data_IF_116157426883
#
_entry.id   IF_116157426883
#
_cell.length_a   1.000
_cell.length_b   1.000
_cell.length_c   1.000
_cell.angle_alpha   90.00
_cell.angle_beta   90.00
_cell.angle_gamma   90.00
#
_symmetry.space_group_name_H-M   'P 1'
#
loop_
_entity.id
_entity.type
_entity.pdbx_description
1 polymer ?
#
# COMPACT_ATOMS: atom_id res chain seq x y z
N UNK A 1 -30.89 -3.33 4.23
CA UNK A 1 -30.69 -2.12 4.08
C UNK A 1 -29.74 -2.46 2.57
N UNK A 2 -29.38 -1.53 1.98
CA UNK A 2 -28.57 -1.39 0.96
C UNK A 2 -27.31 -1.46 1.39
N UNK A 3 -26.64 -2.53 0.18
CA UNK A 3 -24.59 -2.65 0.69
C UNK A 3 -24.23 -0.99 0.29
N UNK A 4 -24.04 -0.04 1.32
CA UNK A 4 -23.51 0.90 0.84
C UNK A 4 -21.91 0.66 0.36
N UNK A 5 -21.90 1.24 -1.01
CA UNK A 5 -20.51 1.02 -1.47
C UNK A 5 -19.64 1.68 -1.14
N UNK A 6 -18.35 1.15 -1.48
CA UNK A 6 -17.41 1.29 -0.90
C UNK A 6 -16.40 2.20 -1.72
N UNK A 7 -16.06 3.24 -1.69
CA UNK A 7 -14.97 3.76 -2.76
C UNK A 7 -13.40 3.44 -2.37
N UNK A 8 -13.30 2.54 -2.72
CA UNK A 8 -11.66 2.12 -2.28
C UNK A 8 -10.94 2.95 -3.70
N UNK A 9 -9.25 3.06 -2.83
CA UNK A 9 -8.39 4.41 -3.54
C UNK A 9 -7.33 4.04 -3.14
N UNK A 10 -6.38 3.50 -4.18
CA UNK A 10 -4.63 4.14 -3.58
C UNK A 10 -4.10 5.57 -3.95
N UNK A 11 -3.30 5.36 -2.97
CA UNK A 11 -2.24 6.79 -2.62
C UNK A 11 -1.35 7.19 -3.96
N UNK A 12 -0.07 6.50 -3.67
CA UNK A 12 0.76 7.20 -4.96
C UNK A 12 0.13 6.75 -6.06
N UNK A 13 0.32 7.89 -7.36
CA UNK A 13 -0.04 7.85 -8.72
C UNK A 13 -1.40 7.68 -9.03
N UNK A 14 -1.88 7.29 -7.45
CA UNK A 14 -3.77 7.38 -8.33
C UNK A 14 -4.32 8.93 -7.68
N UNK A 15 -4.44 9.31 -5.82
CA UNK A 15 -5.01 9.62 -5.44
C UNK A 15 -3.65 11.13 -5.36
N UNK A 16 -2.72 10.81 -4.75
CA UNK A 16 -1.42 12.15 -4.96
C UNK A 16 -0.61 11.81 -6.41
N UNK A 17 -0.50 13.38 -6.36
CA UNK A 17 0.88 13.85 -7.65
C UNK A 17 2.45 13.29 -6.61
N UNK A 18 3.08 13.22 -7.83
CA UNK A 18 4.36 12.61 -7.42
C UNK A 18 4.70 13.67 -6.57
N UNK A 19 4.08 15.25 -5.91
CA UNK A 19 4.69 15.84 -5.28
C UNK A 19 3.50 15.68 -3.79
N UNK A 20 3.06 14.75 -3.36
CA UNK A 20 1.98 14.54 -2.26
C UNK A 20 0.62 15.07 -2.09
N UNK A 21 0.84 15.90 -3.83
CA UNK A 21 -0.43 16.89 -3.51
C UNK A 21 -1.99 16.24 -4.09
N UNK A 22 -2.71 15.91 -3.28
CA UNK A 22 -4.10 15.84 -4.17
C UNK A 22 -5.12 16.83 -4.43
N UNK A 23 -5.76 16.13 -5.48
CA UNK A 23 -6.75 16.85 -6.37
C UNK A 23 -7.49 17.62 -5.49
N UNK A 24 -7.97 19.28 -5.82
CA UNK A 24 -9.06 20.04 -4.81
C UNK A 24 -10.35 19.18 -4.52
N UNK A 25 -10.68 18.75 -5.91
CA UNK A 25 -11.73 18.13 -5.21
C UNK A 25 -12.25 17.08 -4.61
N UNK A 26 -10.79 16.10 -4.41
CA UNK A 26 -10.90 14.73 -3.90
C UNK A 26 -10.57 15.52 -2.56
N UNK A 27 -10.28 16.20 -2.14
CA UNK A 27 -9.92 16.85 -0.98
C UNK A 27 -11.65 17.35 -0.19
N UNK A 28 -12.08 18.08 -1.31
CA UNK A 28 -13.64 18.53 -0.91
C UNK A 28 -14.62 17.11 -0.26
N UNK A 29 -14.44 15.94 -1.22
CA UNK A 29 -15.16 14.92 -1.24
C UNK A 29 -14.47 13.79 -0.13
N UNK A 30 -13.39 14.01 0.93
CA UNK A 30 -12.68 13.53 1.67
C UNK A 30 -12.85 14.78 3.16
N UNK A 31 -13.21 15.68 3.11
CA UNK A 31 -13.20 16.87 3.95
C UNK A 31 -15.25 16.69 4.12
N UNK A 32 -15.89 16.65 2.90
CA UNK A 32 -17.43 16.54 3.36
C UNK A 32 -18.11 15.29 2.44
N UNK A 33 -17.95 13.78 3.17
CA UNK A 33 -18.06 12.99 2.30
C UNK A 33 -19.68 12.85 2.44
N UNK A 34 -20.36 12.15 1.14
CA UNK A 34 -21.82 12.52 1.03
C UNK A 34 -22.07 10.88 1.85
N UNK A 35 -23.48 11.06 1.96
CA UNK A 35 -23.83 9.83 2.60
C UNK A 35 -24.45 8.82 1.60
N UNK A 36 -24.04 7.64 2.55
CA UNK A 36 -24.40 6.53 1.58
C UNK A 36 -23.32 5.81 0.53
N UNK A 37 -22.14 6.52 0.99
CA UNK A 37 -20.68 5.56 1.06
C UNK A 37 -20.20 5.49 1.95
N UNK A 38 -18.36 4.92 1.79
CA UNK A 38 -17.64 4.95 2.45
C UNK A 38 -15.97 4.71 1.96
N UNK A 39 -16.06 5.45 1.98
CA UNK A 39 -14.07 6.14 1.86
C UNK A 39 -13.45 5.14 2.55
N UNK A 40 -12.42 4.56 1.60
CA UNK A 40 -11.20 3.66 2.44
C UNK A 40 -9.98 3.61 1.42
N UNK A 41 -8.73 4.37 1.75
CA UNK A 41 -8.05 4.18 1.32
C UNK A 41 -7.17 2.97 1.36
N UNK A 42 -6.52 2.07 0.55
CA UNK A 42 -6.38 0.97 0.01
C UNK A 42 -4.56 0.98 -0.63
N UNK A 43 -3.60 1.12 0.24
CA UNK A 43 -2.10 1.52 -0.34
C UNK A 43 -1.01 0.53 -0.04
N UNK A 44 0.15 0.59 -0.30
CA UNK A 44 0.70 -0.40 0.13
C UNK A 44 2.12 0.72 1.25
N UNK A 45 1.88 2.28 1.70
CA UNK A 45 2.41 2.80 2.71
C UNK A 45 2.08 2.18 3.80
N UNK A 46 2.91 2.07 5.13
CA UNK A 46 2.83 2.44 6.73
C UNK A 46 1.61 3.45 6.97
N UNK A 47 0.77 3.29 7.70
CA UNK A 47 0.41 4.44 8.51
C UNK A 47 1.21 5.42 8.57
N UNK A 48 2.12 5.46 9.48
CA UNK A 48 2.81 6.59 10.00
C UNK A 48 3.14 7.35 9.06
N UNK A 49 3.62 6.82 7.51
CA UNK A 49 4.22 7.32 6.41
C UNK A 49 3.09 7.78 5.32
N UNK A 50 1.62 7.20 5.58
CA UNK A 50 0.34 7.73 4.83
C UNK A 50 -0.48 8.71 5.82
N UNK A 51 -0.15 8.62 6.50
CA UNK A 51 -1.05 9.71 8.00
C UNK A 51 -0.70 11.42 7.47
N UNK A 52 0.94 11.73 7.13
CA UNK A 52 1.18 13.31 7.35
C UNK A 52 1.22 13.02 5.45
N UNK A 53 0.63 12.49 4.50
CA UNK A 53 -0.05 13.09 3.37
C UNK A 53 -1.39 13.72 3.50
N UNK A 54 -2.27 12.82 4.28
CA UNK A 54 -3.77 13.83 4.41
C UNK A 54 -3.38 14.95 5.57
N UNK A 55 -2.85 14.85 6.15
CA UNK A 55 -2.29 16.26 7.49
C UNK A 55 -1.85 17.18 6.34
N UNK A 56 -1.02 16.91 5.55
CA UNK A 56 -0.24 17.88 4.63
C UNK A 56 -1.39 18.78 3.54
N UNK A 57 -2.02 17.91 2.93
CA UNK A 57 -3.23 18.01 2.37
C UNK A 57 -4.22 18.94 3.11
N UNK A 58 -4.68 18.60 4.52
CA UNK A 58 -5.37 19.51 4.91
C UNK A 58 -6.80 18.86 4.79
N UNK A 59 -6.67 17.68 5.62
CA UNK A 59 -7.86 16.38 5.74
C UNK A 59 -7.95 16.25 7.26
N UNK A 60 -6.85 16.08 7.88
CA UNK A 60 -6.90 15.97 9.34
C UNK A 60 -5.40 16.76 10.01
N UNK A 61 -5.72 17.33 11.20
CA UNK A 61 -5.30 18.10 11.77
C UNK A 61 -4.42 17.50 13.21
N UNK A 62 -3.39 16.41 12.89
CA UNK A 62 -3.07 15.85 14.01
C UNK A 62 -4.24 14.72 15.20
N UNK A 63 -4.92 14.58 13.92
CA UNK A 63 -6.24 13.85 14.51
C UNK A 63 -5.26 12.32 13.70
N UNK A 64 -6.56 11.33 14.48
CA UNK A 64 -6.61 10.00 13.57
C UNK A 64 -7.35 10.00 12.46
N UNK A 65 -6.60 9.46 11.26
CA UNK A 65 -7.45 9.27 10.22
C UNK A 65 -8.81 8.81 10.14
N UNK A 66 -10.49 9.06 9.61
CA UNK A 66 -11.46 8.96 9.92
C UNK A 66 -12.15 7.64 9.00
N UNK A 67 -11.01 7.26 8.47
CA UNK A 67 -11.97 6.26 7.51
C UNK A 67 -10.75 5.05 7.82
N UNK A 68 -11.99 3.51 7.64
CA UNK A 68 -10.89 2.76 7.56
C UNK A 68 -9.99 2.91 6.83
N UNK A 69 -9.18 1.63 7.10
CA UNK A 69 -7.48 1.95 6.07
C UNK A 69 -7.35 0.23 5.82
N UNK A 70 -6.53 0.39 4.73
CA UNK A 70 -5.76 -1.41 4.39
C UNK A 70 -4.24 -0.46 4.02
N UNK A 71 -3.30 -1.09 4.50
CA UNK A 71 -2.13 -0.61 5.06
C UNK A 71 -0.92 -1.56 4.64
N UNK A 72 0.10 -1.18 4.00
CA UNK A 72 1.60 -1.94 3.73
C UNK A 72 0.68 -3.21 2.92
N UNK A 73 0.36 -2.72 1.65
CA UNK A 73 -0.13 -3.84 0.77
C UNK A 73 -1.17 -4.90 1.57
N UNK A 74 -1.84 -4.19 2.28
CA UNK A 74 -2.93 -5.32 2.91
C UNK A 74 -2.58 -6.28 4.36
N UNK A 75 -1.11 -5.87 4.53
CA UNK A 75 -0.89 -6.68 6.06
C UNK A 75 -1.14 -6.07 6.96
N UNK A 76 -1.67 -4.66 7.31
CA UNK A 76 -2.07 -4.10 8.20
C UNK A 76 -3.56 -3.32 7.75
N UNK A 77 -4.62 -3.74 8.78
CA UNK A 77 -6.44 -3.05 8.33
C UNK A 77 -6.34 -2.67 9.62
N UNK A 78 -7.07 -0.98 9.72
CA UNK A 78 -7.71 -0.37 10.90
C UNK A 78 -8.83 -0.34 10.53
N UNK A 79 -9.83 -0.33 11.49
CA UNK A 79 -11.42 0.27 11.69
C UNK A 79 -10.42 2.22 11.74
N UNK A 80 -12.00 2.97 11.33
CA UNK A 80 -12.08 4.42 11.63
C UNK A 80 -10.85 4.74 12.59
N UNK A 81 -10.24 5.82 12.77
CA UNK A 81 -9.97 6.28 14.22
C UNK A 81 -8.58 5.48 14.18
N UNK A 82 -8.34 4.84 12.88
CA UNK A 82 -6.77 3.95 12.92
C UNK A 82 -6.77 3.20 14.29
N UNK A 83 -7.78 2.22 14.59
CA UNK A 83 -8.15 1.14 15.84
C UNK A 83 -7.50 -0.03 14.46
N UNK A 84 -6.39 -0.34 14.85
CA UNK A 84 -5.51 -1.88 14.48
C UNK A 84 -6.79 -3.00 14.56
N UNK A 85 -7.23 -3.55 14.12
CA UNK A 85 -7.80 -4.63 13.28
C UNK A 85 -7.37 -6.16 13.41
N UNK A 86 -6.16 -6.34 12.42
CA UNK A 86 -5.23 -7.19 12.04
C UNK A 86 -4.15 -6.80 11.21
N UNK A 87 -3.14 -7.65 11.67
CA UNK A 87 -1.77 -7.49 11.30
C UNK A 87 -1.69 -8.38 10.71
N UNK A 88 -0.47 -8.65 9.58
CA UNK A 88 -0.31 -10.06 9.00
C UNK A 88 0.70 -9.99 8.52
N UNK A 89 1.97 -10.49 9.43
CA UNK A 89 3.26 -10.70 9.56
C UNK A 89 3.72 -11.95 8.71
N UNK A 90 5.08 -11.36 8.54
CA UNK A 90 5.65 -12.64 8.47
C UNK A 90 5.44 -13.73 9.29
N UNK A 91 5.68 -15.08 8.84
CA UNK A 91 6.15 -16.27 9.80
C UNK A 91 7.17 -16.48 10.46
N UNK A 92 7.81 -16.64 11.59
CA UNK A 92 8.61 -16.17 12.74
C UNK A 92 9.91 -17.11 11.79
N UNK A 93 9.42 -18.22 11.37
CA UNK A 93 10.52 -19.03 10.84
C UNK A 93 11.17 -18.12 9.34
N UNK A 94 10.35 -17.55 8.81
CA UNK A 94 10.41 -16.83 7.36
C UNK A 94 11.16 -15.49 7.70
N UNK A 95 10.81 -15.05 8.89
CA UNK A 95 10.95 -13.41 9.05
C UNK A 95 12.17 -13.89 9.67
N UNK A 96 13.09 -14.64 10.36
CA UNK A 96 14.53 -15.52 11.13
C UNK A 96 15.54 -15.56 10.16
N UNK A 97 14.71 -16.27 8.57
CA UNK A 97 15.42 -16.50 7.59
C UNK A 97 15.99 -15.59 6.88
N UNK A 98 14.94 -14.74 6.65
CA UNK A 98 15.19 -13.40 5.68
C UNK A 98 16.33 -12.48 6.46
N UNK A 99 16.22 -12.51 7.97
CA UNK A 99 17.19 -11.96 8.73
C UNK A 99 19.07 -12.62 8.48
N UNK A 100 18.71 -13.45 8.73
CA UNK A 100 20.10 -15.11 7.94
C UNK A 100 20.44 -14.36 6.98
N UNK A 101 19.41 -14.39 5.87
CA UNK A 101 19.71 -14.18 4.58
C UNK A 101 20.27 -12.84 4.42
N UNK A 102 19.93 -11.84 4.99
CA UNK A 102 20.44 -10.66 4.57
C UNK A 102 21.94 -10.21 5.43
N UNK A 103 22.30 -10.85 6.42
CA UNK A 103 23.34 -10.80 7.08
C UNK A 103 24.92 -11.89 6.87
N UNK A 104 24.26 -12.63 5.70
CA UNK A 104 24.94 -13.33 4.84
C UNK A 104 25.14 -12.87 3.25
N UNK A 105 24.61 -12.03 2.79
CA UNK A 105 24.80 -11.21 1.84
C UNK A 105 24.33 -9.72 1.80
N UNK A 106 25.67 -9.46 2.71
CA UNK A 106 25.48 -7.71 3.17
C UNK A 106 25.45 -6.83 1.90
N UNK A 107 25.57 -6.57 0.73
CA UNK A 107 25.39 -6.06 -0.69
C UNK A 107 23.98 -6.09 -0.89
N UNK A 108 23.26 -6.95 -0.94
CA UNK A 108 21.74 -6.67 -0.82
C UNK A 108 21.43 -5.79 0.24
N UNK A 109 20.78 -4.79 0.26
CA UNK A 109 20.21 -4.10 1.31
C UNK A 109 18.52 -4.64 1.33
N UNK A 110 18.45 -4.85 2.81
CA UNK A 110 17.32 -5.09 3.23
C UNK A 110 16.45 -3.97 3.79
N UNK A 111 15.61 -3.83 3.71
CA UNK A 111 14.68 -2.85 4.63
C UNK A 111 13.24 -3.72 5.18
N UNK A 112 13.36 -3.68 6.41
CA UNK A 112 12.21 -4.90 7.25
C UNK A 112 11.10 -3.36 7.43
N UNK A 113 10.23 -3.67 7.12
CA UNK A 113 8.90 -2.34 7.83
C UNK A 113 8.25 -2.98 9.00
N UNK A 114 7.64 -3.12 9.97
CA UNK A 114 6.76 -3.34 11.09
C UNK A 114 5.52 -1.75 11.10
N UNK A 115 5.14 -1.72 11.73
CA UNK A 115 4.01 -1.18 12.18
C UNK A 115 4.63 0.44 12.28
N UNK A 116 5.67 0.55 12.95
CA UNK A 116 6.45 1.39 13.89
C UNK A 116 7.47 2.31 12.80
N UNK A 117 8.13 1.07 11.86
CA UNK A 117 8.74 2.13 11.42
C UNK A 117 9.62 1.41 10.11
N UNK A 118 10.43 1.26 9.69
CA UNK A 118 11.53 0.48 8.22
C UNK A 118 13.03 0.85 8.95
N UNK A 119 13.52 -0.43 9.04
CA UNK A 119 14.59 -0.59 9.62
C UNK A 119 15.97 -1.74 8.40
N UNK A 120 16.75 -1.09 8.84
CA UNK A 120 18.26 -2.36 8.22
C UNK A 120 18.91 -2.77 9.16
N UNK A 121 19.81 -3.80 9.02
CA UNK A 121 20.67 -4.49 9.29
C UNK A 121 21.69 -3.83 9.61
N UNK A 122 21.87 -2.41 8.55
CA UNK A 122 23.29 -1.94 8.47
C UNK A 122 22.63 -0.80 6.92
N UNK A 123 23.65 0.72 6.95
CA UNK A 123 23.83 1.28 6.29
C UNK A 123 24.70 1.15 4.81
N UNK A 124 24.38 0.72 3.97
CA UNK A 124 24.72 0.73 2.22
C UNK A 124 25.21 2.18 1.84
N UNK A 125 26.20 2.21 1.15
CA UNK A 125 25.63 3.71 0.28
C UNK A 125 24.93 3.95 -0.28
N UNK A 126 24.47 2.78 -0.75
CA UNK A 126 23.47 2.53 -1.90
C UNK A 126 21.94 3.27 -0.80
N UNK A 127 21.95 2.15 0.17
CA UNK A 127 20.56 2.81 0.90
C UNK A 127 20.25 4.32 1.10
N UNK A 128 21.85 4.99 1.65
CA UNK A 128 21.86 6.35 1.94
C UNK A 128 21.54 7.19 0.87
N UNK A 129 21.88 7.02 -0.02
CA UNK A 129 21.59 7.65 -1.72
C UNK A 129 19.95 7.61 -1.70
N UNK A 130 19.44 6.44 -1.56
CA UNK A 130 18.35 6.14 -1.77
C UNK A 130 17.50 6.55 -0.57
N UNK A 131 17.46 6.59 0.83
CA UNK A 131 16.82 7.06 1.71
C UNK A 131 16.98 8.48 1.41
N UNK A 132 18.02 9.11 1.19
CA UNK A 132 17.90 11.10 1.38
C UNK A 132 17.08 11.09 -0.16
N UNK A 133 17.08 10.41 -1.14
CA UNK A 133 16.61 10.62 -2.76
C UNK A 133 14.93 10.49 -2.32
N UNK A 134 14.42 9.31 -1.27
CA UNK A 134 12.96 9.11 -1.42
C UNK A 134 12.49 9.60 0.29
N UNK A 135 13.46 10.04 0.82
CA UNK A 135 13.23 10.91 2.15
C UNK A 135 12.74 10.08 3.13
N UNK A 136 13.18 8.27 2.78
CA UNK A 136 12.30 7.42 4.01
C UNK A 136 13.26 7.26 5.16
N UNK A 137 12.18 7.45 5.92
CA UNK A 137 12.57 7.45 7.35
C UNK A 137 13.43 5.72 8.08
N UNK A 138 14.65 5.39 8.03
CA UNK A 138 15.21 4.59 7.60
C UNK A 138 16.09 4.47 9.41
N UNK A 139 15.74 3.01 9.99
CA UNK A 139 16.76 3.45 11.17
C UNK A 139 17.33 1.94 10.98
N UNK A 140 18.55 2.17 11.77
CA UNK A 140 19.19 0.81 11.76
C UNK A 140 18.97 0.07 12.51
N UNK A 141 19.14 -1.03 12.72
CA UNK A 141 18.66 -2.24 14.70
C UNK A 141 19.91 -1.69 15.32
N UNK A 142 19.21 -1.27 16.83
CA UNK A 142 19.93 -1.09 17.86
C UNK A 142 19.81 -2.34 18.70
N UNK A 143 19.18 -3.47 18.67
CA UNK A 143 18.93 -4.18 19.47
C UNK A 143 19.01 -5.88 18.08
N UNK A 144 18.59 -6.90 18.66
CA UNK A 144 18.32 -8.18 17.64
C UNK A 144 16.72 -7.86 16.80
N UNK A 145 17.63 -7.76 15.41
CA UNK A 145 16.17 -7.39 14.81
C UNK A 145 14.93 -8.51 14.75
N UNK A 146 15.17 -10.12 15.41
CA UNK A 146 14.21 -10.54 16.00
C UNK A 146 13.72 -10.34 16.97
N UNK A 147 13.75 -9.39 17.79
CA UNK A 147 12.46 -9.10 19.02
C UNK A 147 11.29 -8.26 17.65
N UNK A 148 11.34 -8.00 16.91
CA UNK A 148 10.63 -7.08 16.29
C UNK A 148 10.00 -7.51 15.51
N UNK A 149 8.55 -7.85 14.76
CA UNK A 149 7.79 -8.35 14.16
C UNK A 149 6.86 -7.72 12.98
N UNK A 150 7.79 -7.76 11.51
CA UNK A 150 7.42 -7.34 10.50
C UNK A 150 6.85 -8.14 9.13
N UNK A 151 6.12 -7.32 8.68
CA UNK A 151 5.32 -8.03 7.45
C UNK A 151 5.75 -7.29 6.42
N UNK A 152 6.90 -6.78 5.64
CA UNK A 152 7.06 -6.62 4.33
C UNK A 152 8.79 -5.80 4.42
N UNK A 153 9.35 -7.25 3.98
CA UNK A 153 10.81 -6.27 3.88
C UNK A 153 10.51 -5.42 1.64
N UNK A 154 11.85 -4.78 2.28
CA UNK A 154 11.67 -4.35 0.69
C UNK A 154 13.50 -4.08 0.46
N UNK A 155 13.93 -5.02 -0.90
CA UNK A 155 15.41 -5.60 -1.43
C UNK A 155 15.74 -4.56 -2.03
N UNK A 156 16.55 -3.71 -1.89
CA UNK A 156 17.33 -3.09 -2.98
C UNK A 156 18.59 -3.65 -3.07
N UNK A 157 18.37 -4.14 -4.91
CA UNK A 157 19.85 -4.57 -5.01
C UNK A 157 20.30 -3.88 -5.88
N UNK A 158 21.64 -3.24 -6.07
CA UNK A 158 22.48 -2.38 -6.70
C UNK A 158 22.39 -3.29 -8.19
N UNK A 159 23.13 -4.53 -8.20
CA UNK A 159 23.30 -5.50 -9.23
C UNK A 159 22.37 -6.67 -9.53
N UNK A 160 21.26 -6.06 -10.22
CA UNK A 160 19.96 -7.27 -9.97
C UNK A 160 20.56 -8.42 -10.35
N UNK A 161 21.30 -8.22 -11.69
CA UNK A 161 21.46 -9.44 -12.70
C UNK A 161 22.13 -10.38 -11.93
N UNK A 162 22.80 -10.53 -10.57
CA UNK A 162 24.23 -11.06 -10.02
C UNK A 162 23.72 -11.26 -8.38
N UNK A 163 22.90 -10.58 -8.15
CA UNK A 163 22.35 -10.59 -6.64
C UNK A 163 21.20 -11.07 -6.55
N UNK A 164 20.34 -10.82 -7.30
CA UNK A 164 18.59 -11.02 -6.92
C UNK A 164 18.41 -12.34 -7.16
N UNK A 165 19.03 -13.10 -8.76
CA UNK A 165 18.34 -14.64 -8.84
C UNK A 165 18.90 -15.09 -7.47
N UNK A 166 20.00 -15.54 -6.68
CA UNK A 166 20.13 -16.14 -5.84
C UNK A 166 19.11 -16.42 -4.86
N UNK A 167 18.68 -15.08 -4.06
CA UNK A 167 17.67 -14.50 -3.58
C UNK A 167 16.43 -15.19 -3.84
N UNK A 168 16.11 -14.91 -5.04
CA UNK A 168 14.57 -15.56 -6.04
C UNK A 168 14.73 -17.03 -5.55
N UNK A 169 16.12 -17.79 -6.18
CA UNK A 169 15.87 -19.05 -5.69
C UNK A 169 15.89 -19.88 -4.77
N UNK A 170 16.54 -19.07 -3.46
CA UNK A 170 15.90 -19.57 -1.83
C UNK A 170 14.87 -19.48 -1.48
N UNK A 171 14.11 -18.38 -1.48
CA UNK A 171 12.99 -18.01 -1.46
C UNK A 171 12.01 -18.86 -2.04
N UNK A 172 12.23 -19.67 -3.23
CA UNK A 172 10.71 -20.41 -4.24
C UNK A 172 9.88 -20.86 -3.45
N UNK A 173 10.04 -21.68 -2.21
CA UNK A 173 9.65 -22.32 -2.01
C UNK A 173 8.70 -22.32 -0.55
N UNK A 174 9.20 -20.55 -0.24
CA UNK A 174 8.62 -19.83 0.93
C UNK A 174 7.27 -19.60 0.39
N UNK A 175 6.66 -19.56 1.86
CA UNK A 175 5.14 -18.79 1.34
C UNK A 175 4.78 -16.91 0.94
N UNK A 176 5.85 -16.78 0.43
CA UNK A 176 6.58 -15.04 0.21
C UNK A 176 5.80 -15.12 -1.32
N UNK A 177 5.25 -13.59 -1.62
CA UNK A 177 5.07 -12.78 -2.84
C UNK A 177 6.55 -12.12 -3.03
N UNK A 178 7.13 -12.18 -4.00
CA UNK A 178 8.42 -11.12 -4.06
C UNK A 178 7.83 -10.75 -5.96
N UNK A 179 8.16 -9.27 -5.49
CA UNK A 179 7.50 -8.45 -6.61
C UNK A 179 8.50 -7.25 -6.95
N UNK A 180 8.89 -6.96 -8.22
CA UNK A 180 10.01 -6.02 -8.73
C UNK A 180 8.82 -5.01 -9.09
N UNK A 181 9.27 -3.98 -7.95
CA UNK A 181 8.29 -2.71 -7.91
C UNK A 181 8.71 -1.68 -8.78
N UNK A 182 10.09 -1.58 -8.89
CA UNK A 182 10.90 -1.11 -10.11
C UNK A 182 12.29 -1.37 -10.52
N UNK A 183 12.99 -1.31 -11.41
CA UNK A 183 14.46 -1.75 -11.46
C UNK A 183 15.55 -1.63 -10.18
N UNK A 184 15.71 -2.91 -9.35
CA UNK A 184 16.69 -2.91 -8.19
C UNK A 184 15.56 -2.87 -7.02
N UNK A 185 14.34 -2.59 -6.98
CA UNK A 185 13.25 -2.57 -5.56
C UNK A 185 12.33 -3.77 -6.07
N UNK A 186 12.87 -4.74 -5.02
CA UNK A 186 11.74 -5.51 -4.76
C UNK A 186 11.65 -6.23 -3.45
N UNK A 187 9.83 -5.95 -3.49
CA UNK A 187 8.92 -6.30 -2.39
C UNK A 187 8.96 -7.54 -1.71
N UNK A 188 8.77 -8.20 -0.96
CA UNK A 188 8.73 -9.63 -0.41
C UNK A 188 7.69 -9.38 0.70
N UNK A 189 6.19 -9.97 0.49
CA UNK A 189 5.52 -9.62 1.84
C UNK A 189 4.87 -11.62 1.86
N UNK A 190 4.08 -11.72 3.11
CA UNK A 190 3.61 -12.89 3.35
C UNK A 190 2.80 -13.67 1.71
N UNK A 191 2.68 -14.81 1.43
CA UNK A 191 2.15 -15.03 0.21
C UNK A 191 0.18 -14.88 0.14
N UNK A 192 -0.10 -14.92 1.46
CA UNK A 192 -1.36 -14.29 1.58
C UNK A 192 -1.96 -12.98 1.64
N UNK A 193 -0.66 -11.79 1.50
CA UNK A 193 -1.23 -10.33 1.82
C UNK A 193 -0.91 -10.02 0.52
N UNK A 194 -1.96 -8.61 0.00
CA UNK A 194 -2.49 -8.49 -0.91
C UNK A 194 -3.42 -6.87 -0.76
N UNK A 195 -3.36 -6.38 -1.43
CA UNK A 195 -4.42 -5.12 -1.52
C UNK A 195 -6.17 -5.37 -1.36
N UNK A 196 -6.17 -6.11 -2.35
CA UNK A 196 -7.48 -6.96 -2.55
C UNK A 196 -7.75 -7.97 -1.16
N UNK A 197 -6.70 -8.97 -1.00
CA UNK A 197 -7.05 -10.09 0.57
C UNK A 197 -7.10 -8.75 1.48
N UNK A 198 -6.41 -7.85 1.97
CA UNK A 198 -6.50 -6.74 3.27
C UNK A 198 -7.69 -5.98 3.24
N UNK A 199 -8.43 -5.83 2.12
CA UNK A 199 -9.68 -5.27 1.74
C UNK A 199 -11.26 -5.86 1.95
N UNK A 200 -10.85 -7.13 1.31
CA UNK A 200 -12.34 -8.43 1.90
C UNK A 200 -11.71 -8.46 2.95
N UNK A 201 -10.84 -8.67 4.05
CA UNK A 201 -10.55 -8.89 5.14
C UNK A 201 -11.07 -8.23 6.21
N UNK A 202 -10.89 -6.47 5.65
CA UNK A 202 -11.54 -5.48 6.66
C UNK A 202 -12.99 -5.52 6.27
N UNK A 203 -13.72 -5.87 4.99
CA UNK A 203 -14.73 -5.43 4.60
C UNK A 203 -15.77 -6.69 5.41
N UNK A 204 -15.50 -7.79 5.98
CA UNK A 204 -15.61 -8.81 6.35
C UNK A 204 -15.81 -8.49 8.15
N UNK A 205 -14.58 -8.11 8.32
CA UNK A 205 -14.93 -7.66 10.11
C UNK A 205 -15.70 -6.19 10.08
N UNK A 206 -16.23 -5.79 9.31
CA UNK A 206 -16.85 -4.21 9.66
C UNK A 206 -18.60 -4.78 8.80
N UNK A 207 -18.61 -6.29 8.90
CA UNK A 207 -19.74 -6.92 8.47
C UNK A 207 -20.60 -6.64 7.32
N UNK A 208 -19.38 -6.17 5.95
CA UNK A 208 -19.52 -5.30 5.14
C UNK A 208 -19.47 -6.51 3.63
N UNK A 209 -19.18 -7.43 3.94
CA UNK A 209 -18.70 -8.42 3.05
C UNK A 209 -18.97 -8.71 1.65
N UNK A 210 -20.71 -8.68 1.34
CA UNK A 210 -21.26 -8.22 0.20
C UNK A 210 -21.38 -6.95 -0.27
N UNK A 211 -20.40 -5.69 0.21
CA UNK A 211 -20.48 -4.44 -0.52
C UNK A 211 -20.02 -3.81 -1.55
N UNK A 212 -20.85 -3.72 -2.57
CA UNK A 212 -20.12 -3.05 -3.88
C UNK A 212 -19.09 -2.08 -3.88
N UNK A 213 -17.94 -2.95 -4.62
CA UNK A 213 -16.42 -2.28 -4.30
C UNK A 213 -16.19 -0.96 -5.99
N UNK A 214 -16.40 0.01 -5.68
CA UNK A 214 -15.60 0.99 -6.54
C UNK A 214 -13.99 1.16 -6.56
N UNK A 215 -13.36 0.72 -7.42
CA UNK A 215 -11.87 0.94 -6.82
C UNK A 215 -11.16 2.18 -7.38
N UNK A 216 -10.42 2.67 -7.38
CA UNK A 216 -9.15 3.42 -8.23
C UNK A 216 -7.79 2.80 -7.75
N UNK A 217 -6.70 2.80 -8.71
CA UNK A 217 -5.44 2.22 -8.57
C UNK A 217 -4.77 2.62 -9.88
N UNK A 218 -3.25 2.25 -9.73
CA UNK A 218 -2.29 2.67 -11.12
C UNK A 218 -1.21 1.68 -11.03
N UNK A 219 -0.69 1.13 -10.06
CA UNK A 219 0.06 -0.22 -9.95
C UNK A 219 0.06 -1.60 -9.88
N UNK A 220 0.57 -2.33 -10.40
CA UNK A 220 0.70 -3.83 -10.21
C UNK A 220 -0.30 -4.80 -9.05
N UNK A 221 0.64 -4.11 -7.79
CA UNK A 221 -0.33 -4.25 -6.40
C UNK A 221 -1.85 -3.84 -6.68
N UNK A 222 -2.50 -3.61 -7.37
CA UNK A 222 -3.82 -2.95 -7.29
C UNK A 222 -5.00 -3.87 -8.36
N UNK A 223 -4.19 -4.47 -8.59
CA UNK A 223 -4.27 -5.90 -9.55
C UNK A 223 -5.68 -6.64 -9.00
N UNK A 224 -4.87 -6.73 -7.39
CA UNK A 224 -5.71 -7.88 -6.38
C UNK A 224 -6.76 -7.21 -6.02
N UNK A 225 -6.94 -5.96 -6.02
CA UNK A 225 -8.12 -4.66 -5.46
C UNK A 225 -8.97 -4.86 -6.74
N UNK A 226 -8.18 -4.85 -7.75
CA UNK A 226 -9.22 -4.78 -9.11
C UNK A 226 -9.77 -6.08 -9.14
N UNK A 227 -9.38 -7.32 -8.79
CA UNK A 227 -10.14 -8.50 -8.91
C UNK A 227 -11.10 -8.75 -7.44
N UNK A 228 -11.31 -7.53 -6.67
CA UNK A 228 -12.60 -7.78 -5.94
C UNK A 228 -13.44 -6.54 -6.17
N UNK A 229 -12.95 -5.63 -7.03
CA UNK A 229 -13.39 -4.75 -7.31
C UNK A 229 -14.72 -4.39 -8.29
N UNK A 230 -15.94 -4.10 -8.00
CA UNK A 230 -17.47 -4.25 -8.85
C UNK A 230 -17.01 -3.07 -10.08
N UNK A 231 -16.42 -2.41 -9.34
CA UNK A 231 -16.15 -1.29 -10.98
C UNK A 231 -14.14 -0.75 -10.65
N UNK A 232 -13.54 -0.63 -11.61
CA UNK A 232 -12.35 -0.05 -11.96
C UNK A 232 -11.79 0.70 -12.46
N UNK A 233 -11.33 1.93 -11.85
CA UNK A 233 -10.64 2.90 -12.72
C UNK A 233 -9.00 3.16 -12.43
N UNK A 234 -8.19 3.79 -13.91
CA UNK A 234 -7.26 3.76 -13.21
C UNK A 234 -6.98 5.09 -13.89
N UNK A 235 -6.62 6.08 -13.10
CA UNK A 235 -5.74 7.57 -13.46
C UNK A 235 -5.11 6.93 -14.94
N UNK A 236 -5.27 8.40 -15.98
CA UNK A 236 -3.84 8.23 -17.19
C UNK A 236 -2.66 7.79 -16.77
N UNK A 237 -1.80 8.17 -15.88
CA UNK A 237 -0.54 7.77 -15.67
C UNK A 237 -0.35 6.36 -15.06
N UNK A 238 -1.45 5.34 -14.71
CA UNK A 238 -1.08 4.49 -14.31
C UNK A 238 -0.81 3.56 -15.30
N UNK A 239 0.08 1.94 -14.92
CA UNK A 239 0.86 0.98 -15.66
C UNK A 239 0.06 0.32 -16.84
N UNK A 240 0.44 0.48 -18.15
CA UNK A 240 -0.53 -0.27 -19.12
C UNK A 240 -1.21 -0.88 -19.19
N UNK A 241 -0.54 -2.53 -18.27
CA UNK A 241 -1.27 -3.47 -17.79
C UNK A 241 -2.42 -3.45 -16.74
N UNK A 242 -2.51 -2.02 -15.99
CA UNK A 242 -3.23 -1.50 -14.73
C UNK A 242 -4.79 -0.90 -15.76
N UNK A 243 -4.48 -0.04 -16.80
CA UNK A 243 -5.20 0.51 -17.66
C UNK A 243 -5.97 -0.30 -18.64
N UNK A 244 -5.60 -1.27 -19.32
CA UNK A 244 -5.64 -2.77 -19.82
C UNK A 244 -7.31 -3.12 -18.94
N UNK A 245 -7.22 -3.17 -17.60
CA UNK A 245 -7.94 -3.68 -16.96
C UNK A 245 -8.96 -2.84 -16.28
N UNK A 246 -8.81 -1.78 -16.28
CA UNK A 246 -9.79 -0.98 -15.65
C UNK A 246 -11.38 -0.78 -17.03
N UNK A 247 -12.39 -0.38 -15.71
CA UNK A 247 -13.95 -0.63 -16.92
C UNK A 247 -13.33 1.63 -17.40
N UNK A 248 -12.90 2.15 -16.51
CA UNK A 248 -12.49 3.80 -17.06
C UNK A 248 -11.54 4.16 -16.29
N UNK A 249 -10.48 4.88 -17.42
CA UNK A 249 -9.26 5.55 -17.51
C UNK A 249 -10.14 6.82 -17.93
N UNK A 250 -9.09 7.71 -16.42
CA UNK A 250 -9.21 8.90 -16.13
C UNK A 250 -8.25 10.01 -16.78
N UNK A 251 -8.39 11.08 -16.49
CA UNK A 251 -7.41 12.51 -16.32
C UNK A 251 -7.63 12.92 -14.87
N UNK A 252 -7.30 12.44 -13.99
CA UNK A 252 -7.49 13.04 -12.56
C UNK A 252 -6.92 14.44 -11.98
N UNK A 253 -6.56 15.76 -13.31
CA UNK A 253 -6.01 16.61 -13.00
C UNK A 253 -7.74 17.19 -13.20
N UNK A 254 -8.33 16.79 -14.26
CA UNK A 254 -9.44 17.64 -14.28
C UNK A 254 -10.40 17.50 -13.41
N UNK A 255 -10.60 16.27 -12.39
CA UNK A 255 -11.87 16.43 -11.24
C UNK A 255 -11.52 15.31 -10.23
N UNK A 256 -9.96 14.80 -10.13
CA UNK A 256 -9.54 13.97 -9.00
C UNK A 256 -10.15 12.40 -9.85
N UNK A 257 -9.62 11.17 -8.83
CA UNK A 257 -10.33 10.04 -8.87
C UNK A 257 -11.68 9.94 -8.09
N UNK A 258 -11.49 10.41 -6.54
CA UNK A 258 -13.01 10.23 -6.58
C UNK A 258 -14.31 10.84 -7.17
N UNK A 259 -14.60 11.90 -8.13
CA UNK A 259 -15.61 12.12 -8.35
C UNK A 259 -16.35 11.34 -9.49
N UNK A 260 -15.63 10.78 -10.19
CA UNK A 260 -15.88 9.78 -11.66
C UNK A 260 -16.45 8.54 -10.31
N UNK A 261 -15.57 8.00 -9.36
CA UNK A 261 -16.09 6.49 -8.89
C UNK A 261 -17.46 6.59 -8.43
N UNK A 262 -17.67 8.27 -7.48
CA UNK A 262 -18.38 8.49 -6.41
C UNK A 262 -20.04 8.64 -7.68
N UNK A 263 -19.88 9.22 -8.85
CA UNK A 263 -20.93 9.46 -10.12
C UNK A 263 -21.29 7.55 -10.13
N UNK A 264 -20.17 6.61 -10.72
CA UNK A 264 -20.57 5.29 -11.33
C UNK A 264 -20.98 4.29 -9.55
N UNK A 265 -21.04 5.11 -8.80
CA UNK A 265 -21.86 4.72 -7.48
C UNK A 265 -22.95 4.94 -7.38
N UNK A 266 -23.68 5.52 -7.93
CA UNK A 266 -24.86 5.76 -8.03
C UNK A 266 -25.12 7.13 -6.69
N UNK A 267 -23.86 7.51 -6.49
CA UNK A 267 -23.78 8.46 -5.09
C UNK A 267 -24.23 9.97 -5.71
N UNK A 268 -23.70 10.18 -6.34
CA UNK A 268 -23.72 11.49 -6.81
C UNK A 268 -24.82 11.44 -8.48
N UNK A 269 -25.61 12.54 -8.69
CA UNK A 269 -26.15 12.54 -9.96
C UNK A 269 -25.25 12.74 -11.03
N UNK A 270 -26.07 12.23 -11.98
CA UNK A 270 -25.22 12.52 -13.28
C UNK A 270 -24.70 13.83 -13.96
#
# INVERSE_FOLDING_TARGET
MEDVPVISFDLDGTLIDSEERIHPKDIAWLKNPPEGCLFLPTTGRPLFSARPIFENNGLVNGQALPWPLVMNNGAAIYQAGENLLEYSPFPVDVQNWLIDYAQQHPRLTFLFMDLKGSYTLWMTDYAEKLSAKHAMNLHVFVDDPRTHTFSKALILAKNCEEEVPPFLEAVRDFPLNVECSMPGFYEVLPVHVSKGAGLVRLLEKLGRAGAPVYSAGDGENDLSTFGVATFRLAPQNALEVIRQQADLVVDRTVEGVLTPLLRQAGVLDQ
#
